data_IF_067600757573
#
_entry.id   IF_067600757573
#
_cell.length_a   1.000
_cell.length_b   1.000
_cell.length_c   1.000
_cell.angle_alpha   90.00
_cell.angle_beta   90.00
_cell.angle_gamma   90.00
#
_symmetry.space_group_name_H-M   'P 1'
#
loop_
_entity.id
_entity.type
_entity.pdbx_description
1 polymer ?
#
# COMPACT_ATOMS: atom_id res chain seq x y z
N UNK A 1 -35.68 -18.76 5.96
CA UNK A 1 -34.20 -18.60 5.66
C UNK A 1 -33.50 -19.54 5.55
N UNK A 2 -32.95 -20.39 4.37
CA UNK A 2 -32.29 -20.96 3.64
C UNK A 2 -32.27 -20.22 2.10
N UNK A 3 -33.28 -20.30 1.43
CA UNK A 3 -33.69 -19.46 0.31
C UNK A 3 -32.99 -17.92 0.48
N UNK A 4 -33.02 -17.26 1.07
CA UNK A 4 -32.49 -15.64 0.78
C UNK A 4 -31.09 -16.00 0.64
N UNK A 5 -30.41 -16.92 1.92
CA UNK A 5 -29.04 -17.00 1.72
C UNK A 5 -28.19 -17.25 0.30
N UNK A 6 -29.04 -18.52 0.18
CA UNK A 6 -28.54 -18.99 -1.60
C UNK A 6 -28.72 -17.63 -2.72
N UNK A 7 -29.54 -17.03 -2.58
CA UNK A 7 -30.22 -15.72 -3.61
C UNK A 7 -28.97 -14.75 -3.13
N UNK A 8 -28.31 -14.52 -1.57
CA UNK A 8 -27.80 -13.50 -1.85
C UNK A 8 -25.82 -14.03 -2.33
N UNK A 9 -26.07 -15.51 -2.20
CA UNK A 9 -24.22 -16.30 -2.89
C UNK A 9 -25.06 -16.08 -4.19
N UNK A 10 -25.85 -16.47 -4.92
CA UNK A 10 -26.33 -16.18 -6.38
C UNK A 10 -25.86 -14.81 -6.78
N UNK A 11 -26.12 -13.77 -6.37
CA UNK A 11 -25.75 -12.25 -6.46
C UNK A 11 -24.69 -12.24 -6.42
N UNK A 12 -23.74 -12.41 -5.45
CA UNK A 12 -21.90 -12.60 -5.47
C UNK A 12 -21.44 -13.07 -6.67
N UNK A 13 -21.94 -14.44 -7.04
CA UNK A 13 -21.50 -15.19 -7.93
C UNK A 13 -21.70 -14.48 -9.56
N UNK A 14 -23.02 -13.93 -9.27
CA UNK A 14 -23.21 -13.25 -10.51
C UNK A 14 -22.26 -11.76 -11.07
N UNK A 15 -21.95 -11.30 -10.04
CA UNK A 15 -20.75 -10.26 -10.13
C UNK A 15 -19.63 -10.23 -10.44
N UNK A 16 -19.09 -11.73 -10.57
CA UNK A 16 -17.49 -12.33 -10.05
C UNK A 16 -16.75 -12.06 -8.96
N UNK A 17 -17.57 -11.45 -8.29
CA UNK A 17 -17.13 -11.44 -7.12
C UNK A 17 -17.13 -12.98 -6.08
N UNK A 18 -16.20 -14.08 -6.03
CA UNK A 18 -16.02 -15.43 -5.58
C UNK A 18 -16.17 -15.18 -3.99
N UNK A 19 -17.33 -15.10 -3.11
CA UNK A 19 -16.82 -15.17 -1.79
C UNK A 19 -15.63 -16.17 -1.59
N UNK A 20 -14.87 -15.67 -0.20
CA UNK A 20 -13.49 -16.47 -0.11
C UNK A 20 -14.57 -17.24 0.43
N UNK A 21 -14.33 -18.90 0.42
CA UNK A 21 -14.72 -20.15 0.62
C UNK A 21 -13.70 -21.09 1.80
N UNK A 22 -14.07 -20.15 2.65
CA UNK A 22 -12.94 -20.05 3.99
C UNK A 22 -11.95 -19.67 4.41
N UNK A 23 -11.47 -19.50 5.67
CA UNK A 23 -10.32 -18.79 5.70
C UNK A 23 -9.17 -19.13 4.76
N UNK A 24 -9.19 -17.46 3.97
CA UNK A 24 -8.64 -17.58 2.81
C UNK A 24 -7.41 -18.26 2.20
N UNK A 25 -7.03 -19.06 1.18
CA UNK A 25 -5.49 -19.98 0.73
C UNK A 25 -4.76 -19.88 1.57
N UNK A 26 -4.17 -18.99 2.14
CA UNK A 26 -2.84 -18.18 3.03
C UNK A 26 -3.13 -18.29 4.37
N UNK A 27 -2.28 -19.46 5.07
CA UNK A 27 -2.46 -19.31 6.98
C UNK A 27 -2.01 -17.73 7.11
N UNK A 28 -2.16 -17.45 8.29
CA UNK A 28 -1.76 -16.03 9.34
C UNK A 28 -0.34 -15.65 9.13
N UNK A 29 0.37 -16.72 9.22
CA UNK A 29 2.38 -16.84 8.88
C UNK A 29 2.10 -16.27 7.75
N UNK A 30 1.97 -16.73 6.36
CA UNK A 30 2.10 -17.16 5.49
C UNK A 30 1.76 -15.41 4.90
N UNK A 31 0.60 -15.11 5.31
CA UNK A 31 0.15 -13.75 5.20
C UNK A 31 1.49 -12.66 5.40
N UNK A 32 1.78 -13.07 7.16
CA UNK A 32 2.69 -11.82 7.37
C UNK A 32 3.87 -12.08 6.77
N UNK A 33 4.79 -13.10 6.49
CA UNK A 33 5.57 -13.42 5.72
C UNK A 33 5.59 -12.35 4.57
N UNK A 34 4.25 -12.82 3.63
CA UNK A 34 4.17 -12.10 2.11
C UNK A 34 4.35 -10.51 2.66
N UNK A 35 3.61 -10.46 3.51
CA UNK A 35 3.47 -8.59 3.61
C UNK A 35 4.69 -8.11 3.83
N UNK A 36 5.89 -8.73 5.08
CA UNK A 36 7.42 -8.21 5.25
C UNK A 36 8.16 -8.55 4.35
N UNK A 37 7.96 -9.20 3.11
CA UNK A 37 8.18 -9.26 1.93
C UNK A 37 8.81 -8.24 1.18
N UNK A 38 7.36 -8.16 0.93
CA UNK A 38 6.93 -7.10 0.01
C UNK A 38 7.49 -5.70 0.40
N UNK A 39 7.21 -5.26 2.06
CA UNK A 39 7.64 -3.86 2.45
C UNK A 39 9.22 -3.51 2.50
N UNK A 40 10.23 -5.09 2.57
CA UNK A 40 11.43 -4.54 2.93
C UNK A 40 11.60 -4.39 1.05
N UNK A 41 11.01 -5.07 -0.09
CA UNK A 41 11.74 -4.12 -1.20
C UNK A 41 11.01 -3.04 -1.24
N UNK A 42 9.97 -2.80 -0.77
CA UNK A 42 9.41 -1.10 -0.85
C UNK A 42 10.20 -0.04 -0.09
N UNK A 43 10.62 -0.53 1.02
CA UNK A 43 11.58 0.61 1.91
C UNK A 43 13.09 0.73 1.09
N UNK A 44 13.47 0.01 0.71
CA UNK A 44 14.88 0.28 0.24
C UNK A 44 14.32 1.15 -1.77
N UNK A 45 12.99 0.72 -1.81
CA UNK A 45 12.90 1.96 -3.26
C UNK A 45 12.81 3.72 -2.60
N UNK A 46 12.11 3.65 -1.70
CA UNK A 46 11.22 4.54 -0.78
C UNK A 46 12.31 5.48 -0.35
N UNK A 47 13.29 4.55 0.46
CA UNK A 47 14.46 5.22 1.15
C UNK A 47 15.74 5.69 -0.25
N UNK A 48 15.51 5.29 -1.47
CA UNK A 48 16.78 5.99 -2.88
C UNK A 48 15.55 7.53 -2.84
N UNK A 49 14.56 6.97 -2.91
CA UNK A 49 13.78 8.38 -4.01
C UNK A 49 12.86 9.43 -2.56
N UNK A 50 13.69 9.05 -1.51
CA UNK A 50 13.36 10.46 0.09
C UNK A 50 14.15 11.08 -0.33
N UNK A 51 13.25 12.51 -0.53
CA UNK A 51 14.02 13.84 -0.78
C UNK A 51 13.45 14.43 0.69
N UNK A 52 13.83 14.83 1.80
CA UNK A 52 13.59 15.63 2.57
C UNK A 52 13.00 16.85 2.52
N UNK A 53 11.74 16.93 2.96
CA UNK A 53 11.43 18.54 2.56
C UNK A 53 12.25 19.21 3.50
N UNK A 54 13.30 18.91 4.43
CA UNK A 54 14.08 19.66 4.46
C UNK A 54 15.48 20.24 3.91
N UNK A 55 15.63 19.01 2.63
CA UNK A 55 16.75 19.31 2.07
C UNK A 55 16.18 21.10 0.78
N UNK A 56 14.57 20.53 0.10
CA UNK A 56 14.20 20.88 -0.25
C UNK A 56 14.21 22.75 0.36
N UNK A 57 13.30 22.88 1.77
CA UNK A 57 13.34 24.04 2.30
C UNK A 57 15.20 24.66 2.04
N UNK A 58 16.10 23.92 2.58
CA UNK A 58 17.30 24.38 2.79
C UNK A 58 18.13 25.04 1.16
N UNK A 59 17.86 24.50 0.46
CA UNK A 59 17.97 24.34 -1.34
C UNK A 59 17.61 25.70 -1.35
N UNK A 60 16.04 26.23 -1.34
CA UNK A 60 15.64 27.46 -1.48
C UNK A 60 16.33 28.39 -0.46
N UNK A 61 16.60 28.52 0.69
CA UNK A 61 17.21 29.26 1.67
C UNK A 61 18.69 29.47 0.98
N UNK A 62 19.28 28.51 0.42
CA UNK A 62 20.88 28.67 -0.17
C UNK A 62 20.38 29.47 -1.09
N UNK A 63 20.01 29.23 -1.95
CA UNK A 63 19.60 30.42 -3.13
C UNK A 63 18.96 31.42 -2.68
N UNK A 64 18.50 31.49 -2.12
CA UNK A 64 18.02 32.96 -1.66
C UNK A 64 19.16 33.58 -0.84
N UNK A 65 20.30 33.21 -0.54
CA UNK A 65 22.13 33.98 0.37
C UNK A 65 22.43 34.09 -0.85
N UNK A 66 22.48 33.81 -2.11
CA UNK A 66 23.32 34.13 -3.54
C UNK A 66 22.92 35.27 -4.41
N UNK A 67 21.71 35.00 -4.05
CA UNK A 67 20.99 36.57 -4.65
C UNK A 67 20.85 37.90 -3.95
N UNK A 68 20.97 37.49 -2.54
CA UNK A 68 21.48 39.14 -1.59
C UNK A 68 23.19 39.37 -1.28
N UNK A 69 23.95 38.99 -2.30
CA UNK A 69 25.46 39.35 -2.56
C UNK A 69 25.49 39.58 -3.86
N UNK A 70 24.66 40.08 -4.75
CA UNK A 70 24.56 41.12 -5.91
C UNK A 70 24.82 42.53 -5.81
#
# INVERSE_FOLDING_TARGET
MKDWLNETDNFLNNNRRRVLEGKGHISHEDALKKAAEVYEQFRIQQDRDYISNFDDAMAEYLKGKENEQD
#
